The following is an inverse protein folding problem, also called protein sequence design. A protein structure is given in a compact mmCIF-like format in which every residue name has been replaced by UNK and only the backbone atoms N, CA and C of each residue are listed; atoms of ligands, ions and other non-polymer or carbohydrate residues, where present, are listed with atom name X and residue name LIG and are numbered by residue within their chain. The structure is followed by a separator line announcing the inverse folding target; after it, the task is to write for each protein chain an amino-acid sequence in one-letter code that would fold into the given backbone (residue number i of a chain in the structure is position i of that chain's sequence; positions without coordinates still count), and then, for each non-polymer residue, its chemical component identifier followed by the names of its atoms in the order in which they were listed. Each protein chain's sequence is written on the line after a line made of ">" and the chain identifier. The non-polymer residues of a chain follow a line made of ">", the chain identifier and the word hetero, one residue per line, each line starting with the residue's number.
data_IF_158091327440
#
_entry.id   IF_158091327440
#
_cell.length_a   1.000
_cell.length_b   1.000
_cell.length_c   1.000
_cell.angle_alpha   90.00
_cell.angle_beta   90.00
_cell.angle_gamma   90.00
#
_symmetry.space_group_name_H-M   'P 1'
#
loop_
_entity.id
_entity.type
_entity.pdbx_description
1 polymer ?
#
# COMPACT_ATOMS: atom_id res chain seq x y z
N UNK A 1 3.58 23.21 12.89
CA UNK A 1 2.22 22.39 13.02
C UNK A 1 2.66 21.27 13.68
N UNK A 2 3.76 20.82 13.68
CA UNK A 2 4.33 19.51 14.10
C UNK A 2 4.67 20.07 15.91
N UNK A 3 5.05 20.75 16.01
CA UNK A 3 5.42 21.27 17.50
C UNK A 3 4.51 21.28 18.51
N UNK A 4 3.39 21.61 17.74
CA UNK A 4 2.32 22.13 18.54
C UNK A 4 1.88 20.47 18.95
N UNK A 5 1.64 20.02 17.99
CA UNK A 5 0.55 18.68 18.12
C UNK A 5 1.27 17.93 19.20
N UNK A 6 3.18 17.77 19.25
CA UNK A 6 3.60 17.06 20.40
C UNK A 6 3.40 17.42 21.71
N UNK A 7 2.42 18.79 22.09
CA UNK A 7 2.32 19.37 22.98
C UNK A 7 0.80 19.48 23.49
N UNK A 8 0.32 18.41 22.61
CA UNK A 8 -1.20 18.31 23.19
C UNK A 8 -1.34 17.28 24.49
N UNK A 9 -2.22 17.65 24.94
CA UNK A 9 -2.34 16.36 26.14
C UNK A 9 -3.29 15.31 25.31
N UNK A 10 -3.27 14.12 26.04
CA UNK A 10 -3.93 12.92 25.27
C UNK A 10 -5.45 13.28 25.85
N UNK A 11 -6.67 13.01 25.23
CA UNK A 11 -7.52 12.97 25.68
C UNK A 11 -8.01 12.10 26.81
N UNK A 12 -8.47 12.18 27.73
CA UNK A 12 -9.07 11.68 28.96
C UNK A 12 -9.53 10.15 28.91
N UNK A 13 -10.00 10.30 27.64
CA UNK A 13 -11.39 8.96 27.50
C UNK A 13 -10.86 8.43 26.82
N UNK A 14 -9.27 8.87 25.74
CA UNK A 14 -8.63 7.67 24.82
C UNK A 14 -8.58 6.08 25.55
N UNK A 15 -8.97 5.93 24.68
CA UNK A 15 -8.62 3.92 24.89
C UNK A 15 -7.73 3.04 24.98
N UNK A 16 -6.37 3.55 24.38
CA UNK A 16 -5.35 3.13 23.82
C UNK A 16 -4.44 3.95 24.39
N UNK A 17 -3.02 2.69 24.75
CA UNK A 17 -1.72 3.32 25.17
C UNK A 17 -0.82 3.11 24.25
N UNK A 18 -0.45 4.37 23.28
CA UNK A 18 0.68 4.27 22.96
C UNK A 18 2.05 5.03 23.25
N UNK A 19 2.75 4.20 23.66
CA UNK A 19 4.14 4.67 23.54
C UNK A 19 4.71 5.19 22.61
N UNK A 20 5.83 6.06 22.51
CA UNK A 20 7.01 6.72 21.80
C UNK A 20 8.31 5.75 21.61
N UNK A 21 8.49 5.21 23.06
CA UNK A 21 9.70 4.88 23.18
C UNK A 21 9.74 3.23 22.98
N UNK A 22 10.97 2.50 22.51
CA UNK A 22 11.25 1.59 22.26
C UNK A 22 11.13 0.66 23.90
N UNK A 23 11.61 1.23 24.95
CA UNK A 23 11.10 0.41 26.38
C UNK A 23 9.38 0.41 26.47
N UNK A 24 8.80 1.50 26.18
CA UNK A 24 7.43 1.76 26.52
C UNK A 24 6.35 0.48 25.33
N UNK A 25 6.97 0.57 23.98
CA UNK A 25 6.39 -0.21 23.25
C UNK A 25 6.79 -1.50 23.40
N UNK A 26 7.68 -2.17 23.71
CA UNK A 26 7.77 -3.78 24.18
C UNK A 26 7.23 -3.75 25.64
N UNK A 27 6.64 -3.14 25.74
CA UNK A 27 5.82 -3.22 27.69
C UNK A 27 5.09 -3.22 27.35
N UNK A 28 3.97 -2.37 26.20
CA UNK A 28 2.52 -2.30 26.15
C UNK A 28 2.47 -3.44 24.88
N UNK A 29 3.57 -4.21 24.13
CA UNK A 29 2.78 -5.00 23.04
C UNK A 29 2.65 -6.32 23.82
N UNK A 30 1.74 -6.94 23.79
CA UNK A 30 1.03 -8.44 24.61
C UNK A 30 2.55 -9.23 24.25
N UNK A 31 2.28 -10.97 24.54
CA UNK A 31 3.21 -12.19 24.03
C UNK A 31 2.31 -12.07 22.62
N UNK A 32 3.19 -11.94 21.71
CA UNK A 32 3.04 -12.75 19.88
C UNK A 32 2.98 -14.23 20.21
N UNK A 33 1.94 -14.89 19.17
CA UNK A 33 2.32 -15.99 19.27
C UNK A 33 3.66 -16.56 18.51
N UNK A 34 4.48 -17.27 19.02
CA UNK A 34 5.68 -17.85 18.85
C UNK A 34 5.58 -18.51 17.49
N UNK A 35 6.02 -17.94 16.62
CA UNK A 35 5.86 -18.22 14.72
C UNK A 35 7.01 -19.69 15.11
N UNK A 36 6.25 -20.81 14.68
CA UNK A 36 7.29 -22.17 14.40
C UNK A 36 7.93 -21.89 13.29
N UNK A 37 9.37 -22.27 13.67
CA UNK A 37 10.15 -22.31 12.85
C UNK A 37 9.67 -23.36 11.75
N UNK A 38 9.73 -22.95 10.29
CA UNK A 38 10.08 -23.39 8.96
C UNK A 38 10.46 -24.83 9.00
N UNK A 39 9.82 -25.91 9.20
CA UNK A 39 10.16 -27.19 8.51
C UNK A 39 10.04 -28.26 7.41
N UNK A 40 9.02 -27.42 6.29
CA UNK A 40 8.83 -27.66 5.62
C UNK A 40 9.95 -28.01 4.58
N UNK A 41 9.80 -28.34 3.12
CA UNK A 41 10.64 -28.68 1.90
C UNK A 41 10.87 -27.22 1.36
N UNK A 42 11.72 -27.00 0.97
CA UNK A 42 12.41 -25.71 -0.03
C UNK A 42 11.48 -25.50 -0.97
N UNK A 43 11.27 -26.32 -1.94
CA UNK A 43 10.03 -26.03 -2.67
C UNK A 43 8.61 -25.57 -2.39
N UNK A 44 8.14 -25.94 -1.19
CA UNK A 44 7.05 -25.48 -0.69
C UNK A 44 7.41 -24.34 -0.09
N UNK A 45 8.35 -23.70 0.48
CA UNK A 45 8.90 -22.70 0.95
C UNK A 45 8.72 -21.38 -0.10
N UNK A 46 9.48 -21.74 -1.56
CA UNK A 46 9.40 -20.86 -2.69
C UNK A 46 8.35 -20.55 -2.94
N UNK A 47 7.13 -21.71 -3.33
CA UNK A 47 5.95 -21.40 -3.75
C UNK A 47 5.01 -21.61 -2.88
N UNK A 48 5.22 -21.07 -1.56
CA UNK A 48 4.77 -20.03 -0.61
C UNK A 48 4.85 -18.42 -0.73
N UNK A 49 6.19 -18.49 -1.13
CA UNK A 49 6.60 -17.05 -0.94
C UNK A 49 6.36 -16.64 -2.31
N UNK A 50 6.27 -17.57 -3.25
CA UNK A 50 5.37 -16.84 -4.67
C UNK A 50 3.81 -16.39 -4.67
N UNK A 51 3.49 -17.46 -3.95
CA UNK A 51 1.81 -17.21 -3.48
C UNK A 51 1.33 -15.78 -2.88
N UNK A 52 2.24 -15.63 -1.92
CA UNK A 52 1.98 -14.64 -1.12
C UNK A 52 2.33 -13.17 -2.17
N UNK A 53 3.43 -13.50 -2.77
CA UNK A 53 3.94 -11.87 -3.98
C UNK A 53 2.75 -11.94 -4.94
N UNK A 54 2.21 -13.00 -5.55
CA UNK A 54 1.61 -13.08 -6.43
C UNK A 54 -0.16 -12.56 -5.80
N UNK A 55 -0.24 -13.28 -4.44
CA UNK A 55 -1.56 -12.95 -3.96
C UNK A 55 -1.43 -11.21 -3.49
N UNK A 56 -0.52 -10.62 -3.23
CA UNK A 56 -0.32 -9.42 -2.94
C UNK A 56 -0.94 -8.46 -4.79
N UNK A 57 -0.30 -8.72 -5.65
CA UNK A 57 -0.54 -8.49 -6.95
C UNK A 57 -1.61 -8.41 -7.17
N UNK A 58 -2.26 -9.15 -7.23
CA UNK A 58 -3.92 -9.82 -7.05
C UNK A 58 -4.95 -8.51 -6.31
N UNK A 59 -4.42 -9.00 -5.10
CA UNK A 59 -4.79 -7.72 -4.23
C UNK A 59 -4.96 -6.37 -4.45
N UNK A 60 -4.11 -5.75 -4.86
CA UNK A 60 -3.64 -4.40 -5.14
C UNK A 60 -4.63 -4.28 -7.06
N UNK A 61 -4.45 -5.42 -7.68
CA UNK A 61 -5.45 -4.66 -8.73
C UNK A 61 -6.76 -5.14 -8.48
N UNK A 62 -7.44 -5.88 -7.08
CA UNK A 62 -8.61 -5.60 -7.37
C UNK A 62 -8.85 -4.60 -6.02
N UNK A 63 -8.37 -3.52 -5.70
CA UNK A 63 -8.37 -2.41 -4.77
C UNK A 63 -8.25 -1.21 -6.25
N UNK A 64 -6.82 -1.16 -6.61
CA UNK A 64 -7.03 -0.17 -7.29
C UNK A 64 -7.69 0.71 -8.39
N UNK A 65 -9.27 0.26 -9.22
CA UNK A 65 -10.08 0.71 -9.44
C UNK A 65 -10.81 1.65 -8.25
N UNK A 66 -10.50 1.74 -7.63
CA UNK A 66 -11.41 2.16 -6.19
C UNK A 66 -10.28 2.89 -5.19
N UNK A 67 -9.28 3.19 -5.57
CA UNK A 67 -8.72 3.94 -4.35
C UNK A 67 -9.15 5.79 -4.55
N UNK A 68 -8.96 5.90 -3.33
CA UNK A 68 -9.39 6.83 -3.28
C UNK A 68 -11.00 7.25 -3.33
N UNK A 69 -11.73 6.48 -3.38
CA UNK A 69 -13.23 6.44 -3.71
C UNK A 69 -14.23 6.16 -2.21
N UNK A 70 -14.79 6.72 -2.37
CA UNK A 70 -15.49 6.36 -0.88
C UNK A 70 -16.14 5.19 -1.15
N UNK A 71 -16.88 4.83 0.88
CA UNK A 71 -17.55 3.21 0.21
C UNK A 71 -19.10 3.63 -0.53
N UNK A 72 -19.66 4.75 0.03
CA UNK A 72 -21.08 4.80 -0.91
C UNK A 72 -20.78 4.12 -2.18
N UNK A 73 -19.58 5.48 -2.87
CA UNK A 73 -19.50 5.22 -4.44
C UNK A 73 -19.35 3.99 -4.76
N UNK A 74 -17.90 2.98 -4.09
CA UNK A 74 -17.77 1.47 -4.25
C UNK A 74 -18.66 0.73 -4.67
N UNK A 75 -20.00 0.89 -3.64
CA UNK A 75 -20.93 0.42 -3.40
C UNK A 75 -22.17 0.34 -4.90
N UNK A 76 -22.43 1.78 -5.30
CA UNK A 76 -23.22 1.91 -6.77
C UNK A 76 -22.03 1.53 -7.85
N UNK A 77 -20.88 1.29 -7.86
CA UNK A 77 -20.23 0.62 -9.02
C UNK A 77 -20.16 -0.59 -8.89
N UNK A 78 -20.52 -1.34 -8.05
CA UNK A 78 -19.92 -2.67 -7.51
C UNK A 78 -22.02 -3.11 -8.00
N UNK A 79 -23.17 -2.58 -7.67
CA UNK A 79 -24.52 -2.45 -7.58
C UNK A 79 -24.53 -2.59 -9.47
N UNK A 80 -24.54 -1.17 -9.86
CA UNK A 80 -24.45 -1.14 -10.89
C UNK A 80 -24.11 -1.67 -12.02
N UNK A 81 -22.77 -2.67 -12.01
CA UNK A 81 -21.81 -3.30 -12.79
C UNK A 81 -22.41 -4.69 -12.34
N UNK A 82 -23.35 -4.98 -11.73
CA UNK A 82 -23.64 -6.49 -11.12
C UNK A 82 -22.72 -6.98 -10.07
N UNK A 83 -22.11 -6.77 -9.56
CA UNK A 83 -20.35 -7.39 -9.19
C UNK A 83 -20.36 -7.14 -7.26
N UNK A 84 -22.11 -6.49 -6.75
CA UNK A 84 -22.03 -6.86 -5.31
C UNK A 84 -22.98 -7.96 -5.26
N UNK A 85 -22.16 -8.62 -4.19
CA UNK A 85 -21.12 -8.50 -3.67
C UNK A 85 -20.19 -9.47 -4.28
N UNK A 86 -18.83 -8.54 -4.46
CA UNK A 86 -17.42 -8.54 -4.57
C UNK A 86 -17.60 -9.57 -5.18
N UNK A 87 -17.16 -10.00 -6.29
CA UNK A 87 -16.91 -11.81 -6.58
C UNK A 87 -16.17 -11.89 -8.14
N UNK A 88 -15.77 -10.47 -8.26
CA UNK A 88 -15.11 -10.40 -9.48
C UNK A 88 -14.24 -9.30 -9.39
N UNK A 89 -12.91 -8.88 -10.57
CA UNK A 89 -11.98 -7.85 -11.13
C UNK A 89 -13.58 -6.78 -11.16
N UNK A 90 -13.23 -5.87 -10.88
CA UNK A 90 -14.03 -4.91 -11.60
C UNK A 90 -14.10 -4.46 -12.96
N UNK A 91 -14.78 -4.65 -13.99
CA UNK A 91 -14.72 -3.93 -14.88
C UNK A 91 -15.48 -2.49 -14.98
N UNK A 92 -15.03 -1.78 -16.51
CA UNK A 92 -15.03 -0.48 -16.54
C UNK A 92 -16.69 -0.25 -16.97
N UNK A 93 -17.83 0.55 -16.08
CA UNK A 93 -18.86 0.64 -16.37
C UNK A 93 -19.01 0.75 -17.71
N UNK A 94 -20.05 0.95 -18.36
CA UNK A 94 -20.64 1.29 -19.49
C UNK A 94 -21.27 2.67 -19.30
N UNK A 95 -21.31 3.26 -20.75
CA UNK A 95 -21.82 4.77 -20.33
C UNK A 95 -23.02 5.21 -19.90
N UNK A 96 -24.19 3.86 -20.45
CA UNK A 96 -25.38 3.79 -19.59
C UNK A 96 -25.23 3.84 -18.38
N UNK A 97 -24.17 2.63 -17.15
CA UNK A 97 -24.40 1.97 -15.45
C UNK A 97 -23.62 3.82 -15.48
N UNK A 98 -22.75 4.25 -16.04
CA UNK A 98 -22.17 5.35 -15.89
C UNK A 98 -22.80 6.69 -15.21
N UNK A 99 -24.03 6.72 -16.26
CA UNK A 99 -25.20 7.82 -16.29
C UNK A 99 -25.86 7.45 -15.39
N UNK A 100 -26.42 6.30 -14.87
CA UNK A 100 -27.36 6.19 -13.73
C UNK A 100 -25.97 6.11 -12.22
N UNK A 101 -24.65 5.96 -12.41
CA UNK A 101 -24.19 5.73 -10.99
C UNK A 101 -24.45 7.53 -11.12
N UNK A 102 -23.61 8.56 -11.60
CA UNK A 102 -23.83 9.92 -12.32
C UNK A 102 -24.76 11.12 -11.17
N UNK A 103 -26.29 9.99 -11.97
CA UNK A 103 -27.50 10.33 -11.48
C UNK A 103 -27.91 10.35 -10.00
N UNK A 104 -27.66 9.34 -9.31
CA UNK A 104 -27.32 8.99 -8.08
C UNK A 104 -26.69 9.78 -6.60
N UNK A 105 -25.40 10.22 -7.32
CA UNK A 105 -24.68 10.90 -6.81
C UNK A 105 -23.68 10.92 -7.51
N UNK A 106 -22.86 12.80 -7.66
CA UNK A 106 -21.80 13.29 -8.05
C UNK A 106 -20.24 12.39 -7.39
N UNK A 107 -20.00 11.90 -8.29
CA UNK A 107 -18.20 11.05 -7.80
C UNK A 107 -17.24 11.94 -8.66
N UNK A 108 -16.15 11.57 -7.70
CA UNK A 108 -15.08 12.35 -8.18
C UNK A 108 -14.72 11.46 -9.82
N UNK A 109 -13.74 12.18 -10.40
CA UNK A 109 -14.25 11.57 -12.06
C UNK A 109 -12.80 10.68 -11.62
N UNK A 110 -13.07 9.62 -12.52
CA UNK A 110 -11.47 8.35 -12.37
C UNK A 110 -10.66 8.99 -12.76
N UNK A 111 -9.59 8.95 -12.69
CA UNK A 111 -8.26 9.55 -13.04
C UNK A 111 -8.01 8.32 -14.18
N UNK A 112 -6.89 8.72 -15.45
CA UNK A 112 -6.61 7.72 -16.40
C UNK A 112 -5.70 6.32 -15.80
N UNK A 113 -5.07 6.74 -14.48
CA UNK A 113 -4.44 5.50 -14.31
C UNK A 113 -5.02 4.44 -13.44
N UNK A 114 -6.52 4.88 -12.76
CA UNK A 114 -7.78 4.05 -12.47
C UNK A 114 -8.51 3.81 -13.52
N UNK A 115 -8.12 4.22 -14.63
CA UNK A 115 -9.27 3.15 -16.08
C UNK A 115 -8.45 2.14 -16.63
N UNK A 116 -6.73 2.27 -16.07
CA UNK A 116 -6.00 1.13 -16.77
C UNK A 116 -6.20 0.12 -15.94
N UNK A 117 -6.73 0.22 -14.76
CA UNK A 117 -7.21 -0.83 -13.76
C UNK A 117 -8.15 -1.55 -13.76
N UNK A 118 -8.93 -1.16 -14.52
CA UNK A 118 -10.47 -2.32 -14.83
C UNK A 118 -9.84 -3.68 -15.36
N UNK A 119 -10.66 -4.60 -15.09
CA UNK A 119 -10.07 -6.03 -15.99
C UNK A 119 -10.19 -5.90 -17.58
N UNK A 120 -11.20 -5.25 -18.05
CA UNK A 120 -11.27 -5.13 -19.42
C UNK A 120 -10.52 -3.93 -19.71
N UNK A 121 -9.51 -3.53 -19.37
CA UNK A 121 -8.53 -2.33 -19.85
C UNK A 121 -7.54 -2.46 -19.64
N UNK A 122 -6.80 -3.29 -18.88
CA UNK A 122 -5.72 -3.99 -18.30
C UNK A 122 -4.54 -5.77 -19.28
N UNK A 123 -3.50 -4.95 -19.88
CA UNK A 123 -2.74 -6.37 -20.43
C UNK A 123 -2.11 -6.92 -19.83
N UNK A 124 -1.97 -6.34 -18.17
CA UNK A 124 -1.15 -6.79 -16.96
C UNK A 124 -1.39 -6.35 -16.08
N UNK A 125 -0.23 -6.26 -15.02
CA UNK A 125 -0.69 -5.41 -13.49
C UNK A 125 -0.09 -3.83 -13.98
N UNK A 126 -0.96 -3.36 -13.65
CA UNK A 126 -0.27 -1.64 -13.69
C UNK A 126 0.54 -1.60 -12.73
N UNK A 127 1.09 -0.34 -13.04
CA UNK A 127 2.58 0.12 -11.82
C UNK A 127 1.47 0.19 -10.72
N UNK A 128 2.02 -0.03 -9.50
CA UNK A 128 1.29 -0.04 -7.97
C UNK A 128 2.76 0.15 -7.02
N UNK A 129 2.68 1.53 -6.46
CA UNK A 129 3.52 1.82 -5.05
C UNK A 129 3.89 0.34 -4.22
N UNK A 130 2.66 -0.48 -3.66
CA UNK A 130 3.08 -1.47 -2.68
C UNK A 130 3.59 -2.82 -3.74
N UNK A 131 3.68 -2.73 -4.92
CA UNK A 131 4.51 -3.66 -5.93
C UNK A 131 5.95 -2.93 -5.56
N UNK A 132 6.13 -2.17 -6.39
CA UNK A 132 7.28 -1.66 -6.18
C UNK A 132 7.75 -1.67 -4.86
N UNK A 133 7.95 -1.29 -3.80
CA UNK A 133 8.17 -1.08 -2.69
C UNK A 133 8.31 -2.72 -2.61
N UNK A 134 7.56 -3.85 -2.71
CA UNK A 134 8.37 -5.13 -2.46
C UNK A 134 8.83 -5.98 -3.48
N UNK A 135 9.38 -5.05 -4.53
CA UNK A 135 10.27 -5.68 -5.48
C UNK A 135 11.60 -5.07 -4.98
N UNK A 136 11.70 -3.95 -4.74
CA UNK A 136 12.71 -3.15 -4.26
C UNK A 136 13.12 -3.68 -2.25
N UNK A 137 12.21 -4.23 -2.07
CA UNK A 137 12.66 -4.91 -0.45
C UNK A 137 13.33 -6.16 -1.31
N UNK A 138 12.85 -7.06 -1.92
CA UNK A 138 13.79 -8.24 -2.56
C UNK A 138 15.10 -7.82 -3.50
N UNK A 139 15.14 -6.74 -3.89
CA UNK A 139 16.57 -6.52 -4.82
C UNK A 139 17.09 -5.69 -3.10
N UNK A 140 16.50 -5.29 -2.60
CA UNK A 140 18.10 -4.64 -1.82
C UNK A 140 18.30 -5.84 -0.62
N UNK A 141 17.73 -7.01 -0.31
CA UNK A 141 17.40 -7.98 -0.15
C UNK A 141 18.94 -8.87 -0.70
N UNK A 142 18.71 -8.84 -1.99
CA UNK A 142 19.62 -9.69 -3.13
C UNK A 142 20.83 -8.61 -2.88
N UNK A 143 21.10 -7.96 -2.66
CA UNK A 143 22.31 -7.27 -2.80
C UNK A 143 22.95 -6.82 -1.31
N UNK A 144 22.83 -6.70 -0.47
CA UNK A 144 23.31 -6.63 0.86
C UNK A 144 22.74 -7.65 1.64
N UNK A 145 22.19 -8.57 1.68
CA UNK A 145 21.57 -9.90 2.63
C UNK A 145 20.66 -9.81 3.52
N UNK A 146 20.41 -10.03 4.49
CA UNK A 146 19.90 -9.58 5.47
C UNK A 146 20.21 -8.18 6.51
N UNK A 147 21.50 -7.95 6.19
CA UNK A 147 21.83 -6.97 7.18
C UNK A 147 21.78 -5.59 6.67
N UNK A 148 21.38 -5.45 5.64
CA UNK A 148 21.30 -4.15 4.68
C UNK A 148 20.33 -3.11 5.90
N UNK A 149 21.15 -1.91 5.72
CA UNK A 149 20.84 -0.77 6.29
C UNK A 149 19.61 -0.13 5.70
N UNK A 150 19.30 1.20 6.80
CA UNK A 150 18.22 2.08 5.81
C UNK A 150 19.00 3.23 4.74
N UNK A 151 20.37 3.30 4.89
CA UNK A 151 21.17 3.68 3.92
C UNK A 151 21.13 3.12 2.40
N UNK A 152 20.98 1.78 2.59
CA UNK A 152 20.89 0.81 1.76
C UNK A 152 20.04 0.96 0.27
N UNK A 153 18.90 0.99 1.34
CA UNK A 153 17.32 1.13 1.05
C UNK A 153 17.10 2.26 0.72
N UNK A 154 18.05 3.37 0.79
CA UNK A 154 17.39 4.95 0.90
C UNK A 154 18.20 5.21 -0.80
N UNK A 155 19.76 4.44 -0.95
CA UNK A 155 20.55 4.74 -1.83
C UNK A 155 19.64 3.98 -3.02
N UNK A 156 18.93 2.67 -2.94
CA UNK A 156 18.59 2.11 -4.10
C UNK A 156 17.00 2.51 -4.24
N UNK A 157 16.43 3.49 -3.52
CA UNK A 157 14.88 4.20 -3.59
C UNK A 157 15.61 5.20 -5.01
N UNK A 158 16.92 5.72 -4.36
CA UNK A 158 17.17 6.74 -5.33
C UNK A 158 17.96 6.32 -6.90
N UNK A 159 17.88 4.57 -6.61
CA UNK A 159 18.74 4.43 -8.22
C UNK A 159 17.85 3.88 -8.80
N UNK A 160 16.40 3.35 -8.75
CA UNK A 160 15.53 2.40 -9.02
C UNK A 160 14.37 2.92 -9.15
N UNK A 161 13.99 3.70 -8.30
CA UNK A 161 12.28 4.23 -8.31
C UNK A 161 12.74 5.92 -8.78
N UNK A 162 11.55 5.94 -9.80
CA UNK A 162 11.23 7.11 -10.48
C UNK A 162 10.77 7.78 -9.48
N UNK A 163 10.84 9.38 -9.06
CA UNK A 163 10.63 10.43 -8.41
C UNK A 163 9.14 10.07 -8.63
N UNK A 164 8.62 10.48 -9.63
CA UNK A 164 6.96 10.76 -10.36
C UNK A 164 6.17 9.43 -9.79
N UNK A 165 6.92 8.34 -9.68
CA UNK A 165 6.09 7.21 -8.97
C UNK A 165 6.24 6.82 -7.38
N UNK A 166 6.52 8.18 -6.57
CA UNK A 166 6.53 8.07 -5.06
C UNK A 166 4.86 8.84 -5.44
N UNK A 167 4.67 8.54 -3.64
CA UNK A 167 3.31 9.17 -3.79
C UNK A 167 3.70 10.08 -2.35
N UNK A 168 2.86 10.30 -1.22
CA UNK A 168 3.50 11.73 -0.54
C UNK A 168 4.37 10.92 0.76
N UNK A 169 4.35 10.29 1.10
CA UNK A 169 5.50 9.79 1.94
C UNK A 169 6.90 9.52 1.65
N UNK A 170 6.84 9.16 0.33
CA UNK A 170 8.20 8.45 -0.23
C UNK A 170 8.60 9.95 -0.59
N UNK A 171 8.00 10.80 -1.48
CA UNK A 171 8.50 12.13 -2.14
C UNK A 171 8.70 13.01 -1.00
N UNK A 172 8.59 12.83 0.38
CA UNK A 172 9.06 13.62 1.37
C UNK A 172 10.62 12.90 2.05
N UNK A 173 10.36 11.73 1.77
CA UNK A 173 11.64 11.12 2.04
C UNK A 173 13.01 11.65 0.35
N UNK A 174 12.31 11.19 -0.37
CA UNK A 174 12.95 12.03 -1.47
C UNK A 174 13.71 13.65 -1.58
N UNK A 175 12.89 14.23 -1.12
CA UNK A 175 13.05 15.44 -0.82
C UNK A 175 14.25 15.86 0.31
N UNK A 176 13.78 15.02 1.34
CA UNK A 176 14.89 14.90 1.87
C UNK A 176 16.37 14.91 2.07
N UNK A 177 16.26 13.01 1.44
CA UNK A 177 17.75 12.55 0.43
C UNK A 177 18.69 13.73 -0.09
N UNK A 178 17.55 14.29 -1.09
CA UNK A 178 18.29 15.21 -1.78
C UNK A 178 19.01 16.46 -0.87
N UNK A 179 18.07 16.91 -0.48
CA UNK A 179 18.40 17.79 0.89
C UNK A 179 19.82 17.58 1.73
N UNK A 180 20.17 16.45 1.91
CA UNK A 180 21.06 16.11 2.52
C UNK A 180 20.90 15.41 3.80
N UNK A 181 19.63 15.12 4.07
CA UNK A 181 19.05 14.51 4.99
C UNK A 181 19.22 13.00 5.16
N UNK A 182 19.94 12.30 6.04
CA UNK A 182 20.02 10.55 5.92
C UNK A 182 19.04 10.18 6.37
N UNK A 183 19.08 8.72 6.46
CA UNK A 183 18.26 8.32 7.94
C UNK A 183 18.62 8.08 9.04
N UNK A 184 17.66 8.05 10.05
CA UNK A 184 16.70 7.92 9.67
C UNK A 184 15.94 9.43 9.82
N UNK A 185 16.51 10.42 9.42
CA UNK A 185 15.86 11.57 9.22
C UNK A 185 15.15 11.93 8.25
N UNK A 186 15.93 11.16 7.19
CA UNK A 186 15.05 11.81 5.99
C UNK A 186 13.53 11.26 5.69
#
# INVERSE_FOLDING_TARGET
>A
ALPILQTLPMRRDYPFREPDDLRGIRAARGRGPVVPRWRGRQADFSNRVRGGFLGRVAGCMLGKPFEGVDRASILMYAEETGNWPLRAYQRQPTAAELRRILRRRPIRPVTSWQLACYIDRCDGFPSDDDINYTVLGMEVMRRHGADFTPLDLASLWIQQLPILATCTAERAAYRNLIDGWLPPRS
#
